data_IF_234616000808
#
_entry.id   IF_234616000808
#
_cell.length_a   1.000
_cell.length_b   1.000
_cell.length_c   1.000
_cell.angle_alpha   90.00
_cell.angle_beta   90.00
_cell.angle_gamma   90.00
#
_symmetry.space_group_name_H-M   'P 1'
#
loop_
_entity.id
_entity.type
_entity.pdbx_description
1 polymer ?
#
# COMPACT_ATOMS: atom_id res chain seq x y z
N UNK A 1 5.01 -20.43 -30.45
CA UNK A 1 4.91 -19.93 -31.80
C UNK A 1 5.25 -18.53 -31.57
N UNK A 2 5.45 -17.63 -32.45
CA UNK A 2 6.38 -16.33 -32.27
C UNK A 2 5.63 -15.09 -32.32
N UNK A 3 6.12 -14.28 -31.22
CA UNK A 3 5.99 -12.70 -31.48
C UNK A 3 5.40 -11.82 -31.81
N UNK A 4 4.57 -10.91 -31.46
CA UNK A 4 4.57 -9.53 -31.96
C UNK A 4 4.46 -8.40 -30.89
N UNK A 5 5.00 -7.44 -30.70
CA UNK A 5 6.31 -6.64 -30.85
C UNK A 5 5.32 -5.45 -31.62
N UNK A 6 4.49 -4.47 -31.25
CA UNK A 6 4.47 -3.31 -31.65
C UNK A 6 5.08 -2.35 -31.02
N UNK A 7 6.40 -1.81 -31.41
CA UNK A 7 6.91 -0.17 -30.98
C UNK A 7 5.91 0.85 -32.48
N UNK A 8 5.59 1.70 -31.72
CA UNK A 8 4.95 2.88 -32.24
C UNK A 8 4.83 4.14 -31.80
N UNK A 9 5.73 5.46 -31.00
CA UNK A 9 6.39 6.23 -32.40
C UNK A 9 6.47 7.22 -31.76
N UNK A 10 7.31 7.56 -32.05
CA UNK A 10 8.76 9.06 -31.76
C UNK A 10 7.61 10.19 -31.91
N UNK A 11 7.25 11.25 -31.19
CA UNK A 11 6.86 12.70 -31.41
C UNK A 11 8.28 13.48 -31.08
N UNK A 12 9.03 13.66 -31.97
CA UNK A 12 10.41 15.02 -31.74
C UNK A 12 9.42 16.50 -32.43
N UNK A 13 8.57 16.95 -31.02
CA UNK A 13 8.13 18.33 -31.34
C UNK A 13 9.06 19.40 -31.28
N UNK A 14 9.85 19.96 -32.41
CA UNK A 14 11.07 21.15 -32.94
C UNK A 14 10.48 22.45 -31.76
N UNK A 15 11.68 22.57 -31.57
CA UNK A 15 12.01 24.10 -31.37
C UNK A 15 11.48 25.34 -32.18
N UNK A 16 10.91 26.16 -31.46
CA UNK A 16 10.42 27.37 -31.99
C UNK A 16 10.94 28.31 -30.88
N UNK A 17 12.10 28.60 -31.19
CA UNK A 17 12.94 29.45 -30.60
C UNK A 17 12.22 31.33 -30.94
N UNK A 18 11.44 31.84 -30.66
CA UNK A 18 10.74 32.75 -30.99
C UNK A 18 11.25 34.18 -30.21
N UNK A 19 12.75 34.67 -30.37
CA UNK A 19 12.96 35.96 -30.70
C UNK A 19 12.22 37.27 -30.55
N UNK A 20 11.69 37.47 -29.41
CA UNK A 20 11.13 39.18 -29.15
C UNK A 20 11.56 39.96 -28.86
N UNK A 21 11.97 40.61 -29.89
CA UNK A 21 12.87 42.18 -30.05
C UNK A 21 12.33 42.84 -28.66
N UNK A 22 13.48 43.30 -27.79
CA UNK A 22 12.84 44.17 -27.07
C UNK A 22 12.08 45.26 -27.12
N UNK A 23 11.40 45.84 -26.57
CA UNK A 23 10.71 47.24 -26.71
C UNK A 23 10.59 47.78 -25.44
N UNK A 24 12.06 48.34 -24.49
CA UNK A 24 11.57 49.29 -23.30
C UNK A 24 10.77 50.33 -23.28
N UNK A 25 9.83 49.93 -22.66
CA UNK A 25 8.70 51.10 -22.53
C UNK A 25 8.76 50.84 -20.39
N UNK A 26 9.44 52.35 -20.32
CA UNK A 26 9.39 52.84 -19.59
C UNK A 26 7.98 52.97 -18.28
N UNK A 27 7.50 51.67 -18.12
CA UNK A 27 6.54 52.41 -17.22
C UNK A 27 6.77 52.90 -15.65
N UNK A 28 7.04 54.33 -15.67
CA UNK A 28 6.52 54.48 -14.25
C UNK A 28 5.49 55.14 -13.54
N UNK A 29 4.79 54.06 -12.62
CA UNK A 29 3.59 54.17 -12.12
C UNK A 29 4.07 53.13 -10.85
N UNK A 30 4.57 53.84 -9.63
CA UNK A 30 4.33 53.56 -8.89
C UNK A 30 3.31 53.40 -8.24
N UNK A 31 2.97 51.50 -7.94
CA UNK A 31 1.32 51.73 -7.72
C UNK A 31 1.47 52.03 -6.24
N UNK A 32 0.35 53.43 -5.80
CA UNK A 32 -0.65 53.91 -5.06
C UNK A 32 -1.12 52.95 -3.45
N UNK A 33 0.23 52.21 -3.12
CA UNK A 33 -0.47 51.48 -1.69
C UNK A 33 -1.11 52.26 -0.84
N UNK A 34 -2.62 51.84 -1.04
CA UNK A 34 -2.93 52.36 -0.09
C UNK A 34 -2.60 52.19 1.39
N UNK A 35 -2.49 52.73 2.59
CA UNK A 35 -2.08 52.34 3.68
C UNK A 35 -3.11 50.68 4.26
N UNK A 36 -2.45 49.57 4.16
CA UNK A 36 -3.81 48.52 4.59
C UNK A 36 -3.93 48.70 6.46
N UNK A 37 -5.22 49.24 6.13
CA UNK A 37 -5.70 48.90 7.48
C UNK A 37 -5.21 47.99 8.58
N UNK A 38 -4.96 48.76 10.39
CA UNK A 38 -4.15 47.30 10.64
C UNK A 38 -5.28 46.12 10.96
N UNK A 39 -6.29 46.28 10.33
CA UNK A 39 -7.66 45.59 10.83
C UNK A 39 -7.12 44.15 9.24
N UNK A 40 -7.17 44.70 8.26
CA UNK A 40 -6.91 44.29 6.82
C UNK A 40 -5.23 42.92 7.16
N UNK A 41 -4.89 43.92 7.56
CA UNK A 41 -2.99 43.25 7.66
C UNK A 41 -3.33 42.40 9.02
N UNK A 42 -4.22 42.37 10.15
CA UNK A 42 -4.28 41.34 11.11
C UNK A 42 -4.88 39.91 10.09
N UNK A 43 -5.77 40.49 9.11
CA UNK A 43 -6.52 39.97 8.40
C UNK A 43 -5.84 38.20 7.68
N UNK A 44 -4.91 38.98 6.43
CA UNK A 44 -3.83 38.32 6.15
C UNK A 44 -2.52 37.71 7.16
N UNK A 45 -2.34 37.96 7.98
CA UNK A 45 -1.30 37.37 9.06
C UNK A 45 -2.23 36.00 9.64
N UNK A 46 -3.42 36.29 10.10
CA UNK A 46 -4.46 34.72 10.36
C UNK A 46 -5.19 33.98 8.78
N UNK A 47 -5.00 34.71 7.80
CA UNK A 47 -4.87 33.10 6.53
C UNK A 47 -3.52 32.83 6.46
N UNK A 48 -2.64 33.45 6.14
CA UNK A 48 -1.32 33.12 5.92
C UNK A 48 -0.89 32.24 7.11
N UNK A 49 -1.38 32.49 8.77
CA UNK A 49 -1.29 31.46 9.86
C UNK A 49 -2.08 30.27 9.49
N UNK A 50 -3.48 30.18 8.75
CA UNK A 50 -4.32 28.69 8.84
C UNK A 50 -3.49 28.32 7.77
N UNK A 51 -3.16 28.91 6.98
CA UNK A 51 -2.50 28.32 5.64
C UNK A 51 -1.15 27.37 6.23
N UNK A 52 -0.59 27.88 6.44
CA UNK A 52 0.76 27.23 7.15
C UNK A 52 0.62 25.99 7.70
N UNK A 53 -0.57 26.13 8.79
CA UNK A 53 -1.24 25.18 9.93
C UNK A 53 -1.72 24.37 9.06
N UNK A 54 -2.26 24.77 7.80
CA UNK A 54 -2.88 23.55 6.49
C UNK A 54 -1.55 22.58 6.37
N UNK A 55 -0.67 23.45 5.62
CA UNK A 55 0.04 22.67 4.73
C UNK A 55 1.22 21.65 6.05
N UNK A 56 1.30 22.41 7.05
CA UNK A 56 1.72 21.25 8.05
C UNK A 56 0.79 20.17 8.14
N UNK A 57 -0.08 19.82 8.42
CA UNK A 57 -1.21 19.14 8.48
C UNK A 57 -1.34 18.00 7.39
N UNK A 58 -1.53 18.61 5.80
CA UNK A 58 -1.29 17.85 5.15
C UNK A 58 0.00 16.76 5.03
N UNK A 59 1.27 17.58 5.35
CA UNK A 59 2.31 16.82 5.40
C UNK A 59 2.30 15.68 5.85
N UNK A 60 1.66 15.72 7.51
CA UNK A 60 1.64 14.72 8.31
C UNK A 60 0.57 13.95 7.99
N UNK A 61 -0.72 14.06 7.33
CA UNK A 61 -1.17 13.26 6.67
C UNK A 61 -1.17 12.19 5.76
N UNK A 62 0.17 12.61 4.81
CA UNK A 62 0.47 12.23 3.54
C UNK A 62 1.06 11.06 3.94
N UNK A 63 2.61 12.21 4.69
CA UNK A 63 3.20 10.68 5.51
C UNK A 63 2.88 9.60 6.60
N UNK A 64 1.36 9.92 6.91
CA UNK A 64 0.78 8.62 7.78
C UNK A 64 -0.09 7.74 6.79
N UNK A 65 -0.31 7.99 5.66
CA UNK A 65 -1.14 7.31 4.40
C UNK A 65 -0.55 6.67 3.86
N UNK A 66 1.17 7.34 3.17
CA UNK A 66 2.59 6.35 2.94
C UNK A 66 3.05 5.29 4.00
N UNK A 67 3.13 5.67 4.93
CA UNK A 67 3.77 4.77 6.33
C UNK A 67 2.36 3.35 6.57
N UNK A 68 1.43 4.27 5.86
CA UNK A 68 0.16 2.49 6.08
C UNK A 68 0.38 1.71 4.61
N UNK A 69 0.08 2.53 3.85
CA UNK A 69 0.36 1.18 2.43
C UNK A 69 1.70 0.74 2.57
N UNK A 70 2.91 1.06 3.43
CA UNK A 70 3.84 0.61 3.11
C UNK A 70 3.75 -0.80 3.78
N UNK A 71 3.22 -0.47 5.22
CA UNK A 71 3.11 -1.33 6.30
C UNK A 71 2.50 -2.72 5.67
N UNK A 72 1.30 -2.85 4.83
CA UNK A 72 0.48 -3.92 4.34
C UNK A 72 1.63 -4.75 3.57
N UNK A 73 2.34 -3.93 2.58
CA UNK A 73 3.17 -4.28 1.69
C UNK A 73 3.98 -5.42 2.68
N UNK A 74 4.59 -5.04 3.58
CA UNK A 74 5.75 -4.98 4.42
C UNK A 74 4.88 -6.66 5.16
N UNK A 75 3.89 -6.64 6.36
CA UNK A 75 3.14 -8.05 6.33
C UNK A 75 2.84 -8.73 5.13
N UNK A 76 2.30 -8.80 4.21
CA UNK A 76 2.18 -9.66 2.80
C UNK A 76 3.11 -10.03 2.80
N UNK A 77 4.34 -9.07 2.40
CA UNK A 77 5.88 -10.26 2.06
C UNK A 77 6.67 -11.13 3.57
N UNK A 78 6.30 -10.75 4.75
CA UNK A 78 6.40 -11.50 5.27
C UNK A 78 5.00 -12.84 6.12
N UNK A 79 4.51 -12.75 5.89
CA UNK A 79 3.33 -13.88 5.31
C UNK A 79 3.56 -15.13 4.14
N UNK A 80 4.03 -14.06 2.84
CA UNK A 80 4.55 -14.76 2.06
C UNK A 80 5.61 -15.90 2.56
N UNK A 81 6.51 -15.17 2.56
CA UNK A 81 7.91 -15.95 3.02
C UNK A 81 7.39 -17.15 4.20
N UNK A 82 6.49 -16.94 4.96
CA UNK A 82 6.33 -18.05 6.21
C UNK A 82 5.53 -19.32 5.38
N UNK A 83 4.57 -18.79 4.10
CA UNK A 83 3.64 -19.71 3.71
C UNK A 83 4.68 -20.69 2.55
N UNK A 84 5.75 -19.89 1.86
CA UNK A 84 6.60 -20.79 1.05
C UNK A 84 7.70 -21.56 2.14
N UNK A 85 8.18 -21.34 2.72
CA UNK A 85 8.93 -22.16 3.88
C UNK A 85 8.11 -23.10 4.88
N UNK A 86 6.57 -22.88 4.85
CA UNK A 86 5.99 -24.06 5.52
C UNK A 86 5.84 -24.98 3.65
N UNK A 87 5.33 -24.51 2.96
CA UNK A 87 5.10 -25.56 1.96
C UNK A 87 6.40 -26.40 1.87
N UNK A 88 8.18 -25.59 2.00
CA UNK A 88 9.18 -26.65 1.36
C UNK A 88 9.38 -27.31 2.75
N UNK A 89 9.19 -26.79 3.70
CA UNK A 89 9.17 -28.13 5.21
C UNK A 89 8.25 -28.97 5.09
N UNK A 90 6.67 -28.98 4.49
CA UNK A 90 6.07 -29.94 4.48
C UNK A 90 6.85 -31.34 3.25
N UNK A 91 6.92 -30.58 1.74
CA UNK A 91 7.63 -31.48 0.71
C UNK A 91 8.63 -32.18 1.40
N UNK A 92 9.55 -31.08 1.80
CA UNK A 92 11.06 -31.41 2.39
C UNK A 92 11.27 -33.07 3.18
N UNK A 93 9.78 -32.86 4.39
CA UNK A 93 10.02 -33.74 5.48
C UNK A 93 9.22 -35.18 4.65
N UNK A 94 8.52 -35.07 3.13
CA UNK A 94 7.58 -36.27 2.75
C UNK A 94 6.66 -36.30 3.65
N UNK A 95 5.63 -35.31 4.12
CA UNK A 95 4.63 -35.41 4.96
C UNK A 95 3.49 -35.94 4.38
N UNK A 96 2.29 -36.48 4.68
CA UNK A 96 1.16 -36.79 4.37
C UNK A 96 0.05 -36.11 5.42
N UNK A 97 -0.66 -35.28 4.53
CA UNK A 97 -1.89 -34.50 5.01
C UNK A 97 -2.97 -35.04 4.35
N UNK A 98 -4.21 -35.35 4.45
CA UNK A 98 -5.36 -35.89 3.51
C UNK A 98 -6.35 -34.31 3.36
N UNK A 99 -5.85 -33.20 4.20
CA UNK A 99 -6.74 -31.82 3.90
C UNK A 99 -5.54 -30.49 3.59
N UNK A 100 -4.67 -31.25 2.87
CA UNK A 100 -2.90 -30.35 2.70
C UNK A 100 -3.68 -29.49 1.65
N UNK A 101 -4.16 -30.20 0.69
CA UNK A 101 -4.47 -28.85 -0.97
C UNK A 101 -5.19 -27.96 -0.36
N UNK A 102 -6.63 -27.99 0.57
CA UNK A 102 -7.88 -27.62 0.42
C UNK A 102 -6.68 -26.24 1.65
N UNK A 103 -6.31 -26.86 2.55
CA UNK A 103 -5.23 -25.58 3.57
C UNK A 103 -4.80 -24.82 2.57
N UNK A 104 -3.79 -25.12 1.56
CA UNK A 104 -2.95 -24.20 0.65
C UNK A 104 -4.16 -23.57 -0.39
N UNK A 105 -4.95 -23.92 -0.58
CA UNK A 105 -6.21 -23.09 -1.42
C UNK A 105 -6.85 -22.03 -0.35
N UNK A 106 -7.30 -22.47 0.57
CA UNK A 106 -7.68 -21.42 1.29
C UNK A 106 -6.86 -20.28 1.99
N UNK A 107 -5.25 -20.51 2.01
CA UNK A 107 -4.02 -20.23 2.49
C UNK A 107 -4.23 -18.34 0.54
N UNK A 108 -3.84 -19.74 -0.02
CA UNK A 108 -3.40 -18.57 -1.38
C UNK A 108 -5.04 -17.82 -1.60
N UNK A 109 -6.09 -18.54 -1.64
CA UNK A 109 -7.29 -17.69 -1.54
C UNK A 109 -7.05 -16.35 -0.99
N UNK A 110 -6.50 -16.59 0.47
CA UNK A 110 -6.63 -15.32 1.55
C UNK A 110 -5.71 -14.64 1.14
N UNK A 111 -4.63 -14.37 0.81
CA UNK A 111 -3.32 -14.23 0.29
C UNK A 111 -3.84 -13.41 -0.97
N UNK A 112 -4.35 -13.87 -1.81
CA UNK A 112 -5.05 -12.61 -2.89
C UNK A 112 -5.82 -11.69 -2.87
N UNK A 113 -6.82 -11.95 -1.35
CA UNK A 113 -7.72 -10.98 -1.30
C UNK A 113 -6.84 -9.95 -0.33
N UNK A 114 -5.53 -10.15 0.65
CA UNK A 114 -5.09 -9.24 0.74
C UNK A 114 -4.42 -8.28 -0.36
N UNK A 115 -3.95 -9.05 -0.76
CA UNK A 115 -3.05 -8.69 -2.02
C UNK A 115 -4.01 -7.50 -2.51
N UNK A 116 -4.86 -7.88 -3.26
CA UNK A 116 -6.12 -6.69 -3.71
C UNK A 116 -6.48 -5.83 -2.61
N UNK A 117 -6.70 -5.85 -1.27
CA UNK A 117 -6.87 -4.81 -0.12
C UNK A 117 -5.71 -4.12 0.26
N UNK A 118 -4.49 -4.50 -0.23
CA UNK A 118 -2.93 -3.30 -0.09
C UNK A 118 -2.67 -2.65 -1.56
N UNK A 119 -3.03 -3.51 -2.47
CA UNK A 119 -3.21 -2.50 -3.74
C UNK A 119 -4.08 -1.38 -3.62
N UNK A 120 -5.49 -1.84 -3.23
CA UNK A 120 -6.45 -0.54 -3.65
C UNK A 120 -6.17 0.93 -2.35
N UNK A 121 -4.93 0.14 -1.15
CA UNK A 121 -4.82 1.44 -0.44
C UNK A 121 -3.31 2.14 -1.03
N UNK A 122 -2.64 1.41 -1.83
CA UNK A 122 -0.93 1.94 -2.27
C UNK A 122 -2.07 2.66 -3.74
N UNK A 123 -3.03 2.24 -4.73
CA UNK A 123 -3.19 3.23 -5.77
C UNK A 123 -4.00 3.98 -5.30
N UNK A 124 -4.62 4.14 -4.35
CA UNK A 124 -5.83 5.41 -3.78
C UNK A 124 -3.83 6.59 -3.02
N UNK A 125 -3.61 7.22 -4.11
CA UNK A 125 -3.16 8.54 -4.13
C UNK A 125 -4.22 9.28 -3.12
N UNK A 126 -4.75 9.45 -1.66
CA UNK A 126 -5.26 9.92 -1.38
C UNK A 126 -4.61 11.28 -0.54
N UNK A 127 -4.75 12.04 -1.96
CA UNK A 127 -4.03 13.75 -1.34
C UNK A 127 -4.44 14.39 -0.62
N UNK A 128 -4.11 14.64 0.24
CA UNK A 128 -4.73 15.50 1.11
C UNK A 128 -4.65 17.17 0.86
N UNK A 129 -5.22 17.76 0.16
CA UNK A 129 -5.08 19.41 -0.12
C UNK A 129 -5.74 20.18 0.36
N UNK A 130 -5.24 21.23 0.98
CA UNK A 130 -5.81 21.93 2.01
C UNK A 130 -6.90 23.06 1.36
N UNK A 131 -6.82 23.18 -0.35
CA UNK A 131 -7.52 23.82 -1.18
C UNK A 131 -8.78 22.25 -1.53
N UNK A 132 -8.84 21.63 -1.23
CA UNK A 132 -10.09 20.55 -1.62
C UNK A 132 -10.62 20.47 -1.13
N UNK A 133 -11.83 20.38 -2.39
CA UNK A 133 -13.31 20.36 -2.30
C UNK A 133 -14.09 19.82 -1.16
N UNK A 134 -13.25 18.71 -0.68
CA UNK A 134 -14.09 17.70 0.79
C UNK A 134 -12.55 16.66 0.93
N UNK A 135 -11.64 17.38 2.28
CA UNK A 135 -10.77 16.61 2.68
C UNK A 135 -11.05 15.66 3.65
N UNK A 136 -12.57 15.61 4.41
CA UNK A 136 -13.35 15.09 5.20
C UNK A 136 -13.44 13.78 4.75
N UNK A 137 -14.14 13.77 3.73
CA UNK A 137 -14.64 12.61 3.12
C UNK A 137 -13.49 11.75 2.28
N UNK A 138 -12.22 12.40 2.08
CA UNK A 138 -10.90 11.68 1.13
C UNK A 138 -10.70 10.54 2.66
N UNK A 139 -10.55 11.48 3.80
CA UNK A 139 -9.74 10.68 4.95
C UNK A 139 -10.78 9.56 5.20
N UNK A 140 -12.16 9.50 5.27
CA UNK A 140 -13.06 9.02 5.63
C UNK A 140 -12.98 7.25 4.59
N UNK A 141 -13.05 7.45 3.45
CA UNK A 141 -12.28 6.66 2.64
C UNK A 141 -11.64 5.81 2.43
N UNK A 142 -10.57 6.76 2.87
CA UNK A 142 -9.08 5.65 3.54
C UNK A 142 -9.19 5.03 4.83
N UNK A 143 -10.03 5.50 5.46
CA UNK A 143 -9.88 4.67 6.96
C UNK A 143 -11.00 3.25 6.66
N UNK A 144 -12.15 3.34 5.51
CA UNK A 144 -12.88 2.18 5.40
C UNK A 144 -11.65 1.21 4.74
N UNK A 145 -11.04 1.75 4.13
CA UNK A 145 -9.91 1.13 3.10
C UNK A 145 -8.80 0.38 4.08
N UNK A 146 -8.56 1.01 4.88
CA UNK A 146 -7.60 0.32 5.46
C UNK A 146 -8.15 -0.73 6.55
N UNK A 147 -9.51 -0.39 7.12
CA UNK A 147 -10.02 -1.65 7.97
C UNK A 147 -10.20 -2.71 6.76
N UNK A 148 -10.58 -2.68 5.21
CA UNK A 148 -10.65 -3.71 4.67
C UNK A 148 -9.11 -4.13 4.78
N UNK A 149 -8.15 -3.79 4.25
CA UNK A 149 -6.58 -4.31 4.69
C UNK A 149 -6.43 -4.98 5.98
N UNK A 150 -6.85 -4.22 7.05
CA UNK A 150 -6.63 -4.93 8.36
C UNK A 150 -6.64 -6.51 8.29
N UNK A 151 -8.44 -6.69 7.98
CA UNK A 151 -9.19 -7.85 7.95
C UNK A 151 -8.93 -8.45 6.83
N UNK A 152 -8.07 -8.14 5.73
CA UNK A 152 -7.84 -9.12 4.90
C UNK A 152 -6.37 -9.87 5.41
N UNK A 153 -5.73 -8.95 5.63
CA UNK A 153 -4.65 -9.61 5.74
C UNK A 153 -4.24 -10.33 7.46
N UNK A 154 -5.46 -9.94 8.54
CA UNK A 154 -5.40 -11.00 9.64
C UNK A 154 -6.12 -12.48 8.91
N UNK A 155 -7.37 -12.18 7.87
CA UNK A 155 -7.72 -13.45 7.52
C UNK A 155 -6.62 -14.19 6.43
N UNK A 156 -5.26 -13.90 6.18
CA UNK A 156 -4.50 -14.17 5.44
C UNK A 156 -3.31 -14.93 7.09
N UNK A 157 -3.50 -14.10 8.14
CA UNK A 157 -2.75 -14.46 8.54
C UNK A 157 -3.34 -15.71 9.38
N UNK A 158 -4.48 -16.09 9.71
CA UNK A 158 -5.14 -16.71 10.39
C UNK A 158 -4.96 -18.37 8.97
N UNK A 159 -5.31 -18.12 8.11
CA UNK A 159 -4.96 -19.86 7.15
C UNK A 159 -3.77 -20.17 7.36
N UNK A 160 -2.78 -18.90 7.79
CA UNK A 160 -1.31 -19.68 7.87
C UNK A 160 -1.31 -20.31 9.18
N UNK A 161 -1.74 -19.69 9.87
CA UNK A 161 -1.87 -20.82 11.33
C UNK A 161 -2.47 -21.62 10.78
N UNK A 162 -3.68 -22.14 10.72
CA UNK A 162 -4.06 -23.09 10.26
C UNK A 162 -3.43 -24.30 9.59
N UNK A 163 -2.71 -23.52 8.17
CA UNK A 163 -2.07 -24.39 7.78
C UNK A 163 -1.06 -25.24 8.53
N UNK A 164 -0.09 -23.73 9.36
CA UNK A 164 1.24 -24.35 10.54
C UNK A 164 1.07 -25.47 10.95
N UNK A 165 -0.39 -24.94 12.12
CA UNK A 165 -1.30 -26.38 13.40
C UNK A 165 -1.14 -27.90 12.46
N UNK A 166 -1.74 -27.57 11.39
CA UNK A 166 -2.25 -29.27 10.73
C UNK A 166 -0.71 -29.88 10.35
N UNK A 167 0.09 -29.34 9.88
CA UNK A 167 1.37 -29.44 9.49
C UNK A 167 2.35 -30.04 10.18
N UNK A 168 2.19 -29.11 11.48
CA UNK A 168 2.88 -29.40 13.28
C UNK A 168 2.19 -30.83 13.23
N UNK A 169 0.99 -30.69 13.38
CA UNK A 169 0.02 -32.47 13.80
C UNK A 169 0.56 -33.31 13.07
N UNK A 170 0.32 -33.12 11.64
CA UNK A 170 1.05 -34.78 11.13
C UNK A 170 2.51 -34.90 11.46
N UNK A 171 3.19 -34.42 11.73
CA UNK A 171 4.82 -34.60 12.04
C UNK A 171 4.42 -35.60 13.42
N UNK A 172 3.43 -35.31 14.20
CA UNK A 172 3.27 -36.04 15.73
C UNK A 172 2.99 -37.80 15.55
N UNK A 173 2.15 -37.22 14.39
CA UNK A 173 1.54 -38.97 13.98
C UNK A 173 2.39 -39.20 13.54
N UNK A 174 3.18 -38.98 12.64
CA UNK A 174 4.06 -39.83 11.98
C UNK A 174 4.84 -40.08 12.83
N UNK A 175 5.61 -39.52 14.15
CA UNK A 175 6.51 -40.09 14.81
C UNK A 175 5.67 -41.63 15.92
N UNK A 176 4.38 -40.89 16.30
CA UNK A 176 3.73 -42.21 16.89
C UNK A 176 3.76 -43.27 16.57
N UNK A 177 3.65 -43.81 15.32
CA UNK A 177 3.31 -44.67 14.34
C UNK A 177 5.16 -45.40 13.96
N UNK A 178 5.85 -44.71 13.84
CA UNK A 178 7.09 -45.26 13.95
C UNK A 178 8.17 -46.38 14.69
N UNK A 179 7.05 -45.86 16.50
CA UNK A 179 7.31 -46.18 17.54
C UNK A 179 6.29 -47.67 18.21
N UNK A 180 5.51 -47.65 17.90
CA UNK A 180 4.47 -49.02 17.56
C UNK A 180 5.08 -49.56 16.55
N UNK A 181 5.82 -49.70 15.82
CA UNK A 181 6.45 -50.80 14.64
C UNK A 181 7.15 -51.85 15.47
N UNK A 182 7.85 -51.60 16.69
CA UNK A 182 8.64 -52.76 16.92
C UNK A 182 8.70 -53.64 17.77
N UNK A 183 7.69 -53.86 18.59
CA UNK A 183 7.06 -54.58 19.24
C UNK A 183 6.41 -56.21 19.69
N UNK A 184 6.41 -56.40 18.13
CA UNK A 184 5.79 -57.39 17.66
C UNK A 184 6.92 -58.26 16.71
N UNK A 185 7.65 -59.11 17.05
CA UNK A 185 8.24 -60.09 16.48
C UNK A 185 9.17 -60.96 17.65
N UNK A 186 8.17 -61.99 18.14
CA UNK A 186 8.89 -62.79 19.09
C UNK A 186 7.58 -63.72 18.63
#
# INVERSE_FOLDING_TARGET
MPKSLTKTTLGLIALALVVFSGSALAISGLPNERPVSAQEAASLRLEGARLKACETRERVINNILDRVANRGERRLNVYSAIFERVQGFYTKKDLSLSNYDQLVADVNAKKAAAQTAVDEIGDKQVDFACDGSDPKGAVAGFREDLKAEIKALHAYQQSLKDLIVAVKTSIADTAQSNSNSSEGEQ
#
